data_IF_418257414506
#
_entry.id   IF_418257414506
#
_cell.length_a   1.000
_cell.length_b   1.000
_cell.length_c   1.000
_cell.angle_alpha   90.00
_cell.angle_beta   90.00
_cell.angle_gamma   90.00
#
_symmetry.space_group_name_H-M   'P 1'
#
loop_
_entity.id
_entity.type
_entity.pdbx_description
1 polymer ?
#
# COMPACT_ATOMS: atom_id res chain seq x y z
N UNK A 1 14.24 -31.61 -16.77
CA UNK A 1 13.80 -32.00 -15.36
C UNK A 1 14.63 -30.90 -14.84
N UNK A 2 14.01 -29.73 -14.01
CA UNK A 2 12.75 -29.51 -13.05
C UNK A 2 12.22 -28.35 -13.82
N UNK A 3 10.70 -28.44 -14.40
CA UNK A 3 9.89 -27.05 -14.29
C UNK A 3 9.70 -27.29 -12.54
N UNK A 4 10.19 -26.14 -11.91
CA UNK A 4 9.48 -26.14 -10.56
C UNK A 4 9.23 -24.41 -10.31
N UNK A 5 7.41 -24.22 -10.91
CA UNK A 5 6.62 -23.15 -10.42
C UNK A 5 6.75 -21.95 -10.24
N UNK A 6 6.12 -21.82 -12.12
CA UNK A 6 5.88 -20.36 -12.41
C UNK A 6 4.44 -19.92 -11.56
N UNK A 7 3.68 -21.01 -11.07
CA UNK A 7 1.93 -20.62 -10.59
C UNK A 7 2.62 -19.57 -8.97
N UNK A 8 2.89 -17.94 -8.94
CA UNK A 8 2.31 -17.33 -7.80
C UNK A 8 1.13 -17.94 -7.18
N UNK A 9 0.88 -18.58 -6.71
CA UNK A 9 -0.78 -19.31 -5.94
C UNK A 9 -0.96 -17.83 -5.50
N UNK A 10 -1.98 -17.25 -6.40
CA UNK A 10 -2.76 -16.01 -6.23
C UNK A 10 -3.57 -16.19 -4.62
N UNK A 11 -2.92 -15.61 -3.26
CA UNK A 11 -3.76 -16.01 -2.32
C UNK A 11 -5.05 -15.20 -1.90
N UNK A 12 -6.00 -15.21 -3.13
CA UNK A 12 -6.96 -14.33 -3.23
C UNK A 12 -7.79 -15.52 -2.66
N UNK A 13 -8.78 -14.96 -1.31
CA UNK A 13 -9.99 -16.05 -0.95
C UNK A 13 -11.02 -15.95 -1.78
N UNK A 14 -11.57 -17.16 -2.20
CA UNK A 14 -12.65 -17.52 -3.16
C UNK A 14 -13.89 -16.37 -2.95
N UNK A 15 -14.23 -15.91 -1.47
CA UNK A 15 -15.33 -14.94 -0.64
C UNK A 15 -15.05 -13.43 -1.23
N UNK A 16 -14.05 -13.33 -1.99
CA UNK A 16 -13.68 -12.08 -2.44
C UNK A 16 -13.73 -11.55 -3.80
N UNK A 17 -14.00 -12.49 -4.67
CA UNK A 17 -14.94 -12.41 -6.01
C UNK A 17 -16.17 -12.88 -6.00
N UNK A 18 -16.60 -12.64 -4.58
CA UNK A 18 -18.36 -12.48 -4.52
C UNK A 18 -18.74 -11.22 -3.71
N UNK A 19 -17.41 -10.35 -3.33
CA UNK A 19 -17.46 -9.23 -2.52
C UNK A 19 -17.95 -8.24 -3.49
N UNK A 20 -19.02 -7.64 -3.47
CA UNK A 20 -19.14 -6.23 -4.35
C UNK A 20 -18.82 -5.01 -3.39
N UNK A 21 -18.04 -4.26 -3.29
CA UNK A 21 -18.35 -2.69 -3.05
C UNK A 21 -18.79 -1.84 -3.36
N UNK A 22 -19.86 -1.35 -2.21
CA UNK A 22 -20.88 -0.13 -2.92
C UNK A 22 -20.70 1.03 -1.57
N UNK A 23 -20.97 2.49 -2.45
CA UNK A 23 -21.14 3.56 -1.50
C UNK A 23 -20.19 3.64 -1.17
N UNK A 24 -20.01 3.97 0.41
CA UNK A 24 -19.02 4.76 1.12
C UNK A 24 -17.37 3.94 1.41
N UNK A 25 -17.39 2.45 0.73
CA UNK A 25 -16.18 1.61 0.26
C UNK A 25 -16.09 1.60 -0.84
N UNK A 26 -16.57 2.00 -1.83
CA UNK A 26 -15.98 2.85 -2.79
C UNK A 26 -15.50 4.02 -3.24
N UNK A 27 -15.89 5.16 -2.92
CA UNK A 27 -15.65 6.30 -2.79
C UNK A 27 -16.82 6.44 -1.99
N UNK A 28 -15.88 7.83 -1.31
CA UNK A 28 -16.42 9.15 -0.20
C UNK A 28 -16.65 10.75 -0.65
N UNK A 29 -17.35 11.47 -0.40
CA UNK A 29 -17.18 12.67 -0.95
C UNK A 29 -17.26 13.13 -2.39
N UNK A 30 -17.28 14.20 -3.43
CA UNK A 30 -17.49 14.65 -4.65
C UNK A 30 -16.74 15.76 -5.13
N UNK A 31 -16.74 15.69 -5.93
CA UNK A 31 -15.73 16.88 -6.77
C UNK A 31 -14.08 16.89 -6.65
N UNK A 32 -13.85 17.95 -6.44
CA UNK A 32 -11.85 17.79 -6.03
C UNK A 32 -11.72 17.31 -4.69
N UNK A 33 -12.90 17.56 -3.60
CA UNK A 33 -12.59 16.38 -2.62
C UNK A 33 -12.64 15.01 -2.64
N UNK A 34 -13.30 14.02 -3.76
CA UNK A 34 -12.99 12.81 -4.07
C UNK A 34 -12.19 11.82 -3.13
N UNK A 35 -12.21 10.62 -2.46
CA UNK A 35 -11.55 10.21 -2.09
C UNK A 35 -12.01 8.62 -2.73
N UNK A 36 -11.01 8.23 -3.76
CA UNK A 36 -11.83 6.97 -4.47
C UNK A 36 -11.07 5.63 -3.75
N UNK A 37 -11.44 4.31 -3.56
CA UNK A 37 -10.86 3.02 -2.91
C UNK A 37 -11.16 2.23 -3.79
N UNK A 38 -12.32 2.30 -4.74
CA UNK A 38 -11.89 1.21 -5.81
C UNK A 38 -12.31 1.80 -7.19
N UNK A 39 -11.16 1.32 -8.23
CA UNK A 39 -11.01 1.95 -9.49
C UNK A 39 -11.41 1.24 -10.54
N UNK A 40 -11.18 0.06 -10.30
CA UNK A 40 -11.64 -0.56 -11.81
C UNK A 40 -13.63 -1.36 -10.89
N UNK A 41 -13.65 -1.74 -12.85
CA UNK A 41 -15.39 -2.24 -12.36
C UNK A 41 -16.45 -1.18 -11.83
N UNK A 42 -16.16 -0.31 -11.96
CA UNK A 42 -16.97 0.92 -10.87
C UNK A 42 -17.00 1.89 -11.78
N UNK A 43 -18.21 2.44 -12.10
CA UNK A 43 -18.55 3.80 -12.57
C UNK A 43 -17.61 5.00 -11.97
N UNK A 44 -17.22 5.88 -13.01
CA UNK A 44 -16.84 7.42 -12.39
C UNK A 44 -18.05 7.73 -12.31
N UNK A 45 -17.83 8.83 -11.90
CA UNK A 45 -18.43 10.03 -11.46
C UNK A 45 -18.78 11.24 -12.98
N UNK A 46 -19.68 11.73 -12.94
CA UNK A 46 -19.67 13.09 -14.53
C UNK A 46 -18.21 14.00 -14.06
N UNK A 47 -17.79 14.38 -12.96
CA UNK A 47 -16.87 15.33 -12.78
C UNK A 47 -15.39 14.44 -12.92
N UNK A 48 -15.25 12.84 -12.19
CA UNK A 48 -14.16 12.02 -12.40
C UNK A 48 -14.31 11.98 -14.25
N UNK A 49 -15.22 11.87 -15.13
CA UNK A 49 -15.03 11.99 -15.96
C UNK A 49 -14.39 12.83 -16.93
N UNK A 50 -15.42 14.11 -16.72
CA UNK A 50 -14.63 15.39 -16.82
C UNK A 50 -13.09 15.41 -16.66
N UNK A 51 -12.72 15.56 -15.73
CA UNK A 51 -11.33 15.79 -14.73
C UNK A 51 -10.38 14.60 -15.93
N UNK A 52 -10.78 13.33 -15.90
CA UNK A 52 -10.25 12.81 -16.66
C UNK A 52 -9.84 13.03 -18.28
N UNK A 53 -11.00 13.25 -18.95
CA UNK A 53 -10.72 14.31 -20.36
C UNK A 53 -9.76 15.40 -20.52
N UNK A 54 -9.88 16.16 -19.97
CA UNK A 54 -8.95 17.52 -19.17
C UNK A 54 -7.38 16.76 -19.07
N UNK A 55 -7.52 16.14 -18.15
CA UNK A 55 -6.28 15.31 -18.02
C UNK A 55 -5.78 14.70 -19.48
N UNK A 56 -6.29 13.92 -20.02
CA UNK A 56 -5.67 13.31 -20.86
C UNK A 56 -4.97 14.56 -22.04
N UNK A 57 -6.01 15.78 -22.64
CA UNK A 57 -5.78 16.55 -23.15
C UNK A 57 -4.40 17.55 -22.74
N UNK A 58 -4.51 17.82 -20.98
CA UNK A 58 -2.50 17.83 -20.74
C UNK A 58 -1.53 17.12 -20.76
N UNK A 59 -1.90 15.94 -20.49
CA UNK A 59 -0.92 15.22 -21.29
C UNK A 59 -0.60 15.34 -22.42
N UNK A 60 -1.11 15.67 -23.25
CA UNK A 60 -0.62 15.93 -24.79
C UNK A 60 -0.42 17.00 -25.21
N UNK A 61 -0.30 17.88 -24.03
CA UNK A 61 -0.32 19.45 -24.48
C UNK A 61 1.35 19.66 -23.26
N UNK A 62 1.14 18.95 -22.25
CA UNK A 62 2.81 19.05 -21.77
C UNK A 62 3.67 17.83 -21.89
N UNK A 63 3.40 16.80 -23.00
CA UNK A 63 4.49 15.92 -23.61
C UNK A 63 3.84 15.64 -24.58
N UNK A 64 3.78 16.05 -25.85
CA UNK A 64 3.51 15.87 -26.94
C UNK A 64 4.48 14.77 -27.68
N UNK A 65 3.85 13.93 -28.11
CA UNK A 65 4.43 12.30 -28.62
C UNK A 65 4.72 11.30 -26.97
N UNK A 66 4.25 11.48 -26.05
CA UNK A 66 4.48 10.48 -24.58
C UNK A 66 3.50 9.06 -25.40
N UNK A 67 3.89 8.33 -25.63
CA UNK A 67 2.56 7.04 -25.59
C UNK A 67 2.80 6.59 -24.57
N UNK A 68 1.65 6.53 -24.19
CA UNK A 68 1.12 5.55 -22.73
C UNK A 68 1.00 4.69 -23.13
N UNK A 69 1.83 3.31 -22.35
CA UNK A 69 1.97 2.03 -21.82
C UNK A 69 0.29 1.36 -21.99
N UNK A 70 0.24 0.10 -22.10
CA UNK A 70 -0.97 0.07 -22.54
C UNK A 70 -2.13 -0.37 -20.69
N UNK A 71 -1.07 -0.38 -20.11
CA UNK A 71 -1.09 -0.31 -18.55
C UNK A 71 -1.90 0.74 -17.58
N UNK A 72 -1.53 2.13 -18.62
CA UNK A 72 -2.20 3.27 -17.76
C UNK A 72 -3.55 3.22 -18.16
N UNK A 73 -4.35 2.14 -17.77
CA UNK A 73 -5.59 2.78 -18.06
C UNK A 73 -6.40 4.16 -17.58
N UNK A 74 -7.65 4.11 -17.62
CA UNK A 74 -8.04 5.43 -17.35
C UNK A 74 -8.35 5.59 -15.76
N UNK A 75 -8.38 4.05 -15.08
CA UNK A 75 -8.38 3.78 -13.81
C UNK A 75 -7.17 4.43 -13.31
N UNK A 76 -6.16 3.99 -13.76
CA UNK A 76 -4.85 4.86 -13.20
C UNK A 76 -4.45 6.14 -13.83
N UNK A 77 -5.32 6.73 -14.55
CA UNK A 77 -5.28 7.56 -14.98
C UNK A 77 -5.49 8.90 -13.81
N UNK A 78 -6.80 8.17 -13.38
CA UNK A 78 -7.88 8.55 -12.60
C UNK A 78 -7.00 8.50 -10.90
N UNK A 79 -6.19 7.29 -10.65
CA UNK A 79 -5.11 6.97 -9.30
C UNK A 79 -4.59 8.38 -9.41
N UNK A 80 -3.54 8.76 -10.20
CA UNK A 80 -3.05 9.88 -10.48
C UNK A 80 -3.80 10.96 -10.01
N UNK A 81 -4.25 11.68 -11.06
CA UNK A 81 -5.10 12.51 -11.02
C UNK A 81 -5.80 12.91 -9.48
N UNK A 82 -6.36 11.98 -9.42
CA UNK A 82 -6.95 12.19 -7.59
C UNK A 82 -5.68 12.37 -6.73
N UNK A 83 -4.53 11.65 -6.99
CA UNK A 83 -3.44 11.49 -5.76
C UNK A 83 -2.79 13.05 -5.94
N UNK A 84 -3.05 13.72 -7.38
CA UNK A 84 -1.70 14.95 -6.96
C UNK A 84 -2.71 16.32 -7.14
N UNK A 85 -4.40 16.04 -6.61
CA UNK A 85 -5.68 16.90 -6.34
C UNK A 85 -5.68 17.76 -7.03
N UNK A 86 -6.17 16.85 -8.30
CA UNK A 86 -6.46 17.31 -9.89
C UNK A 86 -5.48 18.39 -9.85
N UNK A 87 -4.60 18.86 -9.70
CA UNK A 87 -3.16 19.28 -10.37
C UNK A 87 -2.79 18.50 -11.57
N UNK A 88 -3.40 19.25 -12.90
CA UNK A 88 -2.76 18.38 -14.19
C UNK A 88 -1.55 18.64 -14.65
N UNK A 89 -0.67 19.96 -14.25
CA UNK A 89 1.05 19.97 -14.40
C UNK A 89 1.62 18.60 -13.58
N UNK A 90 1.20 19.17 -12.45
CA UNK A 90 1.90 17.74 -11.56
C UNK A 90 1.36 16.01 -11.60
N UNK A 91 0.12 16.19 -12.04
CA UNK A 91 -0.04 14.83 -12.44
C UNK A 91 0.64 14.16 -14.13
N UNK A 92 0.93 15.22 -14.91
CA UNK A 92 1.40 14.87 -15.98
C UNK A 92 3.37 14.55 -15.39
N UNK A 93 3.54 14.91 -14.56
CA UNK A 93 4.58 15.11 -14.24
C UNK A 93 4.75 13.56 -13.04
N UNK A 94 3.72 13.28 -12.53
CA UNK A 94 4.08 11.82 -11.48
C UNK A 94 3.55 10.90 -13.11
N UNK A 95 2.57 10.70 -13.82
CA UNK A 95 2.83 9.92 -14.47
C UNK A 95 3.74 9.84 -15.31
N UNK A 96 4.52 10.71 -15.86
CA UNK A 96 6.05 10.53 -16.46
C UNK A 96 7.36 9.36 -15.55
N UNK A 97 6.90 9.81 -14.37
CA UNK A 97 8.22 9.19 -13.29
C UNK A 97 7.28 7.85 -12.84
N UNK A 98 6.08 7.68 -13.37
CA UNK A 98 5.51 6.12 -12.99
C UNK A 98 5.62 5.49 -14.15
N UNK A 99 5.38 5.86 -15.29
CA UNK A 99 5.94 5.19 -16.81
C UNK A 99 7.25 4.89 -16.34
N UNK A 100 8.56 5.65 -16.36
CA UNK A 100 9.83 4.96 -16.14
C UNK A 100 9.95 3.80 -14.98
N UNK A 101 9.12 4.19 -13.74
CA UNK A 101 9.14 3.08 -12.80
C UNK A 101 8.89 2.26 -13.44
N UNK A 102 7.33 1.81 -14.10
CA UNK A 102 7.00 0.54 -14.36
C UNK A 102 7.67 0.13 -15.45
N UNK A 103 8.20 0.85 -16.30
CA UNK A 103 9.30 0.14 -17.79
C UNK A 103 10.53 -0.49 -16.87
N UNK A 104 11.17 -0.04 -15.35
CA UNK A 104 12.16 -1.05 -14.46
C UNK A 104 11.37 -2.11 -13.64
N UNK A 105 10.17 -2.73 -13.66
CA UNK A 105 10.05 -3.60 -13.53
C UNK A 105 8.89 -4.94 -14.51
N UNK A 106 9.51 -4.53 -15.37
CA UNK A 106 9.20 -5.52 -16.80
C UNK A 106 8.93 -7.00 -16.31
N UNK A 107 8.85 -7.39 -15.14
CA UNK A 107 8.87 -9.32 -14.45
C UNK A 107 7.95 -8.81 -13.36
N UNK A 108 7.31 -7.76 -13.21
CA UNK A 108 6.58 -7.29 -12.07
C UNK A 108 7.08 -7.40 -10.27
N UNK A 109 6.85 -8.09 -9.80
CA UNK A 109 7.88 -8.19 -8.64
C UNK A 109 8.88 -9.14 -8.25
N UNK A 110 8.77 -9.94 -9.34
CA UNK A 110 10.65 -10.88 -9.66
C UNK A 110 11.38 -9.58 -9.83
N UNK A 111 11.28 -9.29 -10.55
CA UNK A 111 12.45 -7.91 -11.02
C UNK A 111 13.06 -7.17 -9.09
N UNK A 112 11.91 -7.18 -8.43
CA UNK A 112 12.86 -6.95 -7.03
C UNK A 112 13.47 -7.78 -6.13
N UNK A 113 13.30 -9.21 -6.77
CA UNK A 113 13.69 -10.46 -5.23
C UNK A 113 14.71 -10.00 -5.09
N UNK A 114 15.74 -10.44 -6.50
CA UNK A 114 17.16 -10.32 -6.24
C UNK A 114 17.67 -9.41 -5.31
N UNK A 115 17.27 -7.97 -5.23
CA UNK A 115 17.38 -7.08 -4.78
C UNK A 115 17.16 -7.20 -3.23
N UNK A 116 16.33 -7.98 -2.84
CA UNK A 116 16.46 -7.72 -1.39
C UNK A 116 15.86 -9.13 -0.71
N UNK A 117 16.32 -10.15 -1.53
CA UNK A 117 15.74 -11.53 -1.10
C UNK A 117 16.68 -12.18 0.21
N UNK A 118 17.41 -11.58 0.47
CA UNK A 118 18.40 -11.66 1.66
C UNK A 118 17.47 -10.90 3.03
N UNK A 119 16.59 -9.83 2.65
CA UNK A 119 15.70 -9.74 3.55
C UNK A 119 14.42 -10.20 3.81
N UNK A 120 13.52 -11.08 2.94
CA UNK A 120 12.82 -10.88 2.58
C UNK A 120 12.25 -11.92 4.36
N UNK A 121 13.04 -12.71 4.59
CA UNK A 121 12.86 -13.52 5.88
C UNK A 121 12.83 -13.05 7.49
N UNK A 122 13.75 -11.74 7.01
CA UNK A 122 13.87 -11.01 8.30
C UNK A 122 13.05 -10.80 9.25
N UNK A 123 11.35 -10.63 8.93
CA UNK A 123 10.19 -10.46 9.33
C UNK A 123 10.31 -8.62 9.37
N UNK A 124 11.30 -7.96 8.70
CA UNK A 124 11.10 -6.58 8.57
C UNK A 124 9.52 -6.33 8.25
N UNK A 125 8.81 -6.55 6.82
CA UNK A 125 8.71 -6.18 6.15
C UNK A 125 7.85 -7.52 5.53
N UNK A 126 6.54 -7.51 5.56
CA UNK A 126 5.43 -8.51 5.57
C UNK A 126 4.05 -8.73 5.44
N UNK A 127 3.34 -9.33 4.25
CA UNK A 127 1.50 -9.17 4.76
C UNK A 127 1.26 -10.29 5.68
N UNK A 128 0.33 -9.99 6.30
CA UNK A 128 -0.34 -11.36 7.27
C UNK A 128 -1.87 -11.53 7.94
N UNK A 129 -2.76 -12.10 6.95
CA UNK A 129 -3.98 -12.04 6.70
C UNK A 129 -4.55 -10.79 6.25
N UNK A 130 -6.01 -10.89 6.80
CA UNK A 130 -6.94 -9.67 5.94
C UNK A 130 -7.95 -9.64 6.50
N UNK A 131 -8.53 -8.45 6.67
CA UNK A 131 -9.95 -7.56 7.07
C UNK A 131 -10.73 -8.09 6.86
N UNK A 132 -12.21 -7.69 6.81
CA UNK A 132 -13.58 -8.00 6.48
C UNK A 132 -13.83 -7.60 5.39
N UNK A 133 -12.89 -6.53 4.54
CA UNK A 133 -13.02 -6.23 3.04
C UNK A 133 -11.85 -6.70 1.95
N UNK A 134 -11.77 -7.57 3.21
CA UNK A 134 -11.06 -9.40 2.60
C UNK A 134 -8.87 -7.89 2.24
N UNK A 135 -9.16 -6.85 2.52
CA UNK A 135 -7.92 -5.93 2.44
C UNK A 135 -6.93 -6.85 3.16
N UNK A 136 -5.83 -6.79 2.33
CA UNK A 136 -4.36 -7.25 3.52
C UNK A 136 -4.26 -6.69 4.08
N UNK A 137 -3.58 -7.33 5.47
CA UNK A 137 -2.57 -6.14 6.03
C UNK A 137 -1.01 -6.42 6.06
N UNK A 138 -0.37 -5.40 5.87
CA UNK A 138 0.91 -5.20 5.69
C UNK A 138 1.89 -5.12 7.07
N UNK A 139 2.67 -5.33 7.47
CA UNK A 139 3.10 -5.23 8.94
C UNK A 139 4.40 -4.47 8.29
N UNK A 140 5.06 -3.90 8.49
CA UNK A 140 6.29 -2.76 8.99
C UNK A 140 7.03 -2.87 10.54
N UNK A 141 7.23 -4.11 10.82
CA UNK A 141 8.05 -4.52 12.23
C UNK A 141 9.64 -3.33 12.15
N UNK A 142 9.96 -2.10 12.24
CA UNK A 142 10.59 -1.30 12.52
C UNK A 142 11.89 -2.46 13.34
N UNK A 143 12.26 -2.97 14.50
CA UNK A 143 13.07 -3.66 15.39
C UNK A 143 13.23 -4.79 14.61
N UNK A 144 12.88 -5.45 13.58
CA UNK A 144 13.87 -5.89 12.30
C UNK A 144 14.31 -5.11 11.37
N UNK A 145 14.32 -4.04 11.79
CA UNK A 145 14.91 -3.33 10.58
C UNK A 145 16.28 -2.41 11.04
N UNK A 146 17.56 -3.50 10.67
CA UNK A 146 18.72 -2.98 10.95
C UNK A 146 19.45 -1.84 9.49
N UNK A 147 19.14 -0.99 9.98
CA UNK A 147 20.20 0.31 8.86
C UNK A 147 21.43 0.32 9.49
N UNK A 148 22.53 -0.59 10.18
CA UNK A 148 23.73 -0.77 10.79
C UNK A 148 24.37 -1.81 9.30
N UNK A 149 23.26 -2.91 9.19
CA UNK A 149 23.60 -3.86 8.58
C UNK A 149 23.29 -4.03 7.06
N UNK A 150 21.95 -2.75 6.59
CA UNK A 150 21.80 -2.69 5.54
C UNK A 150 21.09 -1.68 5.30
N UNK A 151 20.88 -1.10 3.42
CA UNK A 151 21.15 0.33 3.64
C UNK A 151 19.16 0.47 3.51
N UNK A 152 18.93 1.43 3.50
CA UNK A 152 17.55 2.12 3.21
C UNK A 152 17.08 1.95 1.98
N UNK A 153 18.15 2.08 1.08
CA UNK A 153 17.66 1.48 -0.47
C UNK A 153 16.97 0.05 -0.73
N UNK A 154 17.69 -1.05 -0.31
CA UNK A 154 17.65 -2.65 -0.18
C UNK A 154 16.00 -2.42 1.04
N UNK A 155 16.13 -2.04 2.03
CA UNK A 155 14.49 -1.88 2.47
C UNK A 155 13.43 -1.31 1.36
N UNK A 156 13.70 -0.46 1.15
CA UNK A 156 12.96 0.00 -0.09
C UNK A 156 12.45 -0.90 -1.31
N UNK A 157 13.94 -1.39 -1.93
CA UNK A 157 13.32 -2.82 -2.35
C UNK A 157 12.62 -3.96 -1.63
N UNK A 158 12.65 -3.84 -0.78
CA UNK A 158 11.71 -5.33 -0.07
C UNK A 158 10.24 -4.53 0.16
N UNK A 159 9.79 -3.30 0.29
CA UNK A 159 9.02 -2.61 0.65
C UNK A 159 8.24 -2.48 -0.35
N UNK A 160 8.76 -2.48 -1.88
CA UNK A 160 8.46 -2.17 -3.09
C UNK A 160 7.95 -3.62 -3.86
N UNK A 161 8.93 -4.52 -3.24
CA UNK A 161 8.53 -5.79 -3.22
C UNK A 161 7.56 -6.37 -3.32
N UNK A 162 7.50 -6.64 -1.56
CA UNK A 162 5.50 -6.71 -1.24
C UNK A 162 4.80 -5.95 -1.85
N UNK A 163 5.18 -4.99 -2.29
CA UNK A 163 3.77 -4.19 -2.19
C UNK A 163 3.40 -4.30 -3.97
N UNK A 164 4.04 -4.89 -4.94
CA UNK A 164 3.65 -5.29 -5.84
C UNK A 164 3.55 -6.69 -5.59
N UNK A 165 3.95 -7.56 -5.29
CA UNK A 165 3.24 -8.92 -4.48
C UNK A 165 1.81 -8.88 -3.88
N UNK A 166 1.91 -7.54 -3.14
CA UNK A 166 0.29 -7.14 -2.21
C UNK A 166 -0.56 -7.02 -3.51
N UNK A 167 0.07 -6.69 -5.11
CA UNK A 167 -1.25 -5.56 -6.26
C UNK A 167 -1.14 -6.90 -6.79
N UNK A 168 -0.34 -7.74 -7.26
CA UNK A 168 -0.21 -9.40 -8.25
C UNK A 168 -1.28 -10.39 -7.55
N UNK A 169 -0.79 -10.51 -6.56
CA UNK A 169 -0.96 -12.07 -5.74
C UNK A 169 -2.31 -11.58 -4.55
N UNK A 170 -2.24 -10.90 -4.14
CA UNK A 170 -3.47 -10.42 -2.89
C UNK A 170 -4.51 -9.66 -3.12
N UNK A 171 -4.45 -8.76 -4.27
CA UNK A 171 -5.76 -7.96 -4.38
C UNK A 171 -6.60 -8.52 -5.82
N UNK A 172 -7.78 -7.81 -5.88
CA UNK A 172 -8.84 -8.29 -6.70
C UNK A 172 -9.41 -6.76 -7.35
N UNK A 173 -8.74 -6.61 -8.50
CA UNK A 173 -9.64 -5.03 -9.44
C UNK A 173 -11.12 -5.18 -9.63
N UNK A 174 -11.44 -4.20 -8.96
CA UNK A 174 -12.92 -4.10 -8.99
C UNK A 174 -13.64 -4.43 -7.50
N UNK A 175 -12.92 -5.12 -6.28
CA UNK A 175 -13.09 -6.19 -5.64
C UNK A 175 -12.56 -5.52 -4.22
N UNK A 176 -11.18 -5.70 -4.27
CA UNK A 176 -10.15 -5.74 -3.33
C UNK A 176 -8.76 -4.79 -3.72
N UNK A 177 -8.59 -3.46 -3.68
CA UNK A 177 -7.72 -2.85 -4.49
C UNK A 177 -6.92 -1.88 -3.56
N UNK A 178 -7.07 -2.27 -2.45
CA UNK A 178 -6.62 -1.34 -1.07
C UNK A 178 -5.75 -2.37 0.43
N UNK A 179 -4.76 -1.88 0.64
CA UNK A 179 -4.14 -3.17 2.15
C UNK A 179 -4.55 -2.06 2.91
N UNK A 180 -4.26 -2.29 4.46
CA UNK A 180 -4.10 -1.53 5.39
C UNK A 180 -2.86 -2.10 5.78
N UNK A 181 -2.30 -0.89 7.31
CA UNK A 181 -0.79 -0.95 7.54
C UNK A 181 -0.47 -1.15 8.61
N UNK A 182 0.05 -1.84 9.56
CA UNK A 182 0.93 -1.88 10.72
C UNK A 182 2.37 -1.70 10.74
N UNK A 183 2.46 -0.56 11.51
CA UNK A 183 4.08 0.03 11.97
C UNK A 183 4.21 -0.18 13.27
N UNK A 184 4.90 -1.11 13.55
CA UNK A 184 5.41 -1.63 14.59
C UNK A 184 6.62 -1.09 15.10
N UNK A 185 6.53 -0.17 15.98
CA UNK A 185 7.89 0.16 16.58
C UNK A 185 8.63 -0.19 17.44
N UNK A 186 7.94 -0.97 18.43
CA UNK A 186 8.34 -1.94 19.32
C UNK A 186 9.24 -1.15 20.35
N UNK A 187 8.78 0.14 20.48
CA UNK A 187 9.82 0.93 21.29
C UNK A 187 11.14 1.08 21.48
N UNK A 188 11.94 1.17 20.16
CA UNK A 188 12.72 1.44 19.09
C UNK A 188 13.14 2.84 19.02
N UNK A 189 14.70 3.30 19.28
CA UNK A 189 14.67 4.66 19.69
C UNK A 189 14.81 4.93 17.91
N UNK A 190 14.15 6.31 17.35
CA UNK A 190 14.06 6.75 16.10
C UNK A 190 15.11 7.08 15.58
N UNK A 191 16.50 7.53 16.61
CA UNK A 191 17.54 8.27 16.14
C UNK A 191 18.35 7.91 14.98
N UNK A 192 18.00 6.54 15.03
CA UNK A 192 19.05 5.94 13.84
C UNK A 192 18.14 5.41 12.48
N UNK A 193 17.15 6.77 12.09
CA UNK A 193 16.37 6.61 10.82
C UNK A 193 17.28 7.58 10.26
N UNK A 194 17.74 7.04 8.83
CA UNK A 194 18.13 8.01 7.87
C UNK A 194 17.14 8.81 7.22
N UNK A 195 17.14 10.31 7.51
CA UNK A 195 15.90 10.91 6.98
C UNK A 195 15.59 11.28 5.72
N UNK A 196 17.10 11.37 4.94
CA UNK A 196 16.96 11.48 3.83
C UNK A 196 17.05 10.40 2.71
N UNK A 197 17.21 9.64 2.99
CA UNK A 197 16.45 8.39 2.26
C UNK A 197 14.69 8.01 2.35
N UNK A 198 14.53 8.07 3.88
CA UNK A 198 12.91 8.12 4.48
C UNK A 198 12.59 9.18 3.57
N UNK A 199 12.95 10.23 3.13
CA UNK A 199 11.90 10.64 2.46
C UNK A 199 11.90 10.21 0.62
N UNK A 200 13.25 10.10 0.14
CA UNK A 200 12.84 9.57 -1.02
C UNK A 200 12.24 8.27 -1.34
N UNK A 201 12.22 7.16 0.12
CA UNK A 201 11.25 6.52 -0.61
C UNK A 201 9.93 6.95 -0.22
N UNK A 202 9.47 8.10 0.76
CA UNK A 202 7.78 8.62 0.69
C UNK A 202 7.68 9.07 -0.73
N UNK A 203 8.85 9.55 -1.43
CA UNK A 203 8.29 10.69 -2.91
C UNK A 203 8.40 9.47 -3.93
N UNK A 204 8.69 8.23 -3.81
CA UNK A 204 8.94 6.98 -4.55
C UNK A 204 7.59 6.04 -4.32
N UNK A 205 6.83 6.16 -2.88
CA UNK A 205 5.87 6.08 -2.47
C UNK A 205 4.56 6.31 -3.03
N UNK A 206 4.47 7.47 -3.06
CA UNK A 206 3.48 8.60 -3.16
C UNK A 206 3.44 8.63 -5.12
N UNK A 207 4.19 8.59 -5.31
CA UNK A 207 4.50 8.30 -7.01
C UNK A 207 3.92 6.77 -7.74
N UNK A 208 4.06 5.72 -7.00
CA UNK A 208 4.01 4.42 -7.56
C UNK A 208 3.00 3.50 -7.21
N UNK A 209 2.95 4.18 -5.64
CA UNK A 209 1.51 2.88 -5.06
C UNK A 209 0.54 3.71 -4.30
N UNK A 210 0.34 5.26 -5.36
CA UNK A 210 -0.74 5.58 -4.49
C UNK A 210 -1.98 5.35 -4.59
N UNK A 211 -3.12 5.81 -3.79
CA UNK A 211 -4.43 5.27 -3.42
C UNK A 211 -4.80 4.03 -2.79
N UNK A 212 -4.13 3.05 -2.54
CA UNK A 212 -4.11 1.83 -2.29
C UNK A 212 -4.03 1.90 -0.72
N UNK A 213 -3.56 2.39 0.04
CA UNK A 213 -3.61 2.67 1.20
C UNK A 213 -4.86 3.08 2.29
N UNK A 214 -5.64 2.36 2.70
CA UNK A 214 -6.69 2.69 3.28
C UNK A 214 -6.09 3.19 5.40
N UNK A 215 -5.91 2.99 5.92
CA UNK A 215 -5.03 3.20 7.26
C UNK A 215 -3.79 2.80 7.50
N UNK A 216 -2.95 3.80 7.95
CA UNK A 216 -1.71 3.21 9.01
C UNK A 216 -2.17 3.17 10.15
N UNK A 217 -1.43 2.27 10.90
CA UNK A 217 -1.34 2.30 12.35
C UNK A 217 0.66 2.34 12.86
N UNK A 218 0.35 2.90 13.50
CA UNK A 218 1.77 2.89 14.14
C UNK A 218 1.70 2.82 15.47
N UNK A 219 1.96 1.51 15.96
CA UNK A 219 1.54 1.07 17.28
C UNK A 219 2.81 0.94 18.04
N UNK A 220 2.95 0.54 19.44
CA UNK A 220 4.25 0.92 20.21
C UNK A 220 4.95 1.89 19.95
N UNK A 221 4.21 2.70 19.95
CA UNK A 221 5.16 4.55 20.14
C UNK A 221 5.60 5.08 21.48
N UNK A 222 6.73 5.26 20.95
CA UNK A 222 7.72 5.99 21.50
C UNK A 222 7.04 7.84 21.94
N UNK A 223 7.04 8.27 23.03
CA UNK A 223 6.26 9.62 22.88
C UNK A 223 7.17 10.92 21.94
N UNK A 224 8.04 10.21 21.71
CA UNK A 224 9.25 10.90 20.78
C UNK A 224 8.64 11.11 19.46
N UNK A 225 7.52 9.95 18.70
CA UNK A 225 7.15 9.51 17.63
C UNK A 225 6.12 10.87 17.34
N UNK A 226 5.69 11.85 18.10
CA UNK A 226 4.96 13.03 17.87
C UNK A 226 5.69 13.98 17.29
N UNK A 227 7.10 13.77 18.16
CA UNK A 227 8.00 14.99 17.44
C UNK A 227 8.52 14.32 15.75
N UNK A 228 8.67 13.64 15.68
CA UNK A 228 8.71 12.57 14.62
C UNK A 228 7.71 13.09 13.48
N UNK A 229 6.96 13.05 13.58
CA UNK A 229 5.11 12.58 13.05
C UNK A 229 5.42 14.45 11.95
N UNK A 230 6.02 15.19 13.30
CA UNK A 230 5.51 16.69 12.52
C UNK A 230 6.71 17.04 11.32
N UNK A 231 7.97 16.25 11.79
CA UNK A 231 8.88 16.08 10.76
C UNK A 231 8.32 16.03 9.01
N UNK A 232 7.93 14.38 9.24
CA UNK A 232 7.68 14.09 8.24
C UNK A 232 6.33 14.39 7.46
N UNK A 233 5.04 14.76 8.16
CA UNK A 233 3.88 15.00 8.03
C UNK A 233 4.12 16.09 6.49
N UNK A 234 4.57 16.78 6.33
CA UNK A 234 5.06 17.65 5.66
C UNK A 234 5.39 17.60 4.19
N UNK A 235 6.46 15.95 3.78
CA UNK A 235 5.96 15.55 2.77
C UNK A 235 5.26 14.39 2.45
N UNK A 236 3.94 14.24 3.41
CA UNK A 236 3.09 13.07 3.08
C UNK A 236 1.38 14.01 2.44
N UNK A 237 0.95 13.46 1.21
CA UNK A 237 -0.14 14.22 1.04
C UNK A 237 -1.31 13.96 2.52
N UNK A 238 -1.96 15.19 2.33
CA UNK A 238 -2.48 15.52 3.36
C UNK A 238 -4.02 14.62 3.67
N UNK A 239 -4.15 13.92 2.28
CA UNK A 239 -5.22 12.70 1.97
C UNK A 239 -4.70 11.39 2.99
N UNK A 240 -3.11 11.40 2.92
CA UNK A 240 -2.48 10.23 3.27
C UNK A 240 -2.29 10.40 4.66
N UNK A 241 -2.11 11.65 5.16
CA UNK A 241 -1.12 11.80 6.46
C UNK A 241 -2.72 12.03 7.18
N UNK A 242 -4.13 11.70 7.20
CA UNK A 242 -4.99 11.98 7.56
C UNK A 242 -5.30 10.48 7.78
N UNK A 243 -5.23 9.56 7.35
CA UNK A 243 -5.11 7.88 7.65
C UNK A 243 -3.97 7.37 8.06
N UNK A 244 -2.90 8.07 9.09
CA UNK A 244 -2.37 7.50 9.59
C UNK A 244 -2.23 7.75 11.42
N UNK A 245 -2.84 6.53 12.23
CA UNK A 245 -3.05 7.19 12.87
C UNK A 245 -2.32 6.24 14.22
N UNK A 246 -1.60 7.17 14.86
CA UNK A 246 -0.27 7.06 16.13
C UNK A 246 -0.72 7.17 17.54
N UNK A 247 -0.55 5.52 17.30
CA UNK A 247 -1.13 4.92 19.31
C UNK A 247 -0.13 4.37 19.92
N UNK A 248 -0.58 4.64 21.17
CA UNK A 248 0.15 4.61 22.04
C UNK A 248 0.40 2.52 22.79
N UNK A 249 0.85 2.65 23.84
CA UNK A 249 0.98 1.19 24.14
C UNK A 249 -0.46 0.18 24.21
N UNK A 250 -0.51 -0.62 23.54
CA UNK A 250 -1.93 -1.55 24.16
C UNK A 250 -2.61 -2.06 22.49
N UNK A 251 -3.12 -3.09 22.66
CA UNK A 251 -3.94 -3.36 21.54
C UNK A 251 -4.42 -2.53 20.68
N UNK A 252 -4.60 -2.62 19.22
CA UNK A 252 -5.24 -1.57 19.03
C UNK A 252 -6.81 -1.75 18.36
N UNK A 253 -7.60 -1.45 19.26
CA UNK A 253 -9.05 -1.73 19.08
C UNK A 253 -9.84 -1.51 17.49
N UNK A 254 -9.30 -0.59 17.01
CA UNK A 254 -10.24 -0.52 15.88
C UNK A 254 -9.50 -1.80 14.80
N UNK A 255 -8.53 -2.61 15.13
CA UNK A 255 -8.45 -3.80 14.72
C UNK A 255 -9.68 -4.99 15.38
N UNK A 256 -10.10 -4.95 16.52
CA UNK A 256 -10.81 -5.77 16.56
C UNK A 256 -12.38 -5.45 15.87
N UNK A 257 -12.24 -4.50 15.72
CA UNK A 257 -13.99 -3.95 14.76
C UNK A 257 -13.71 -4.22 12.95
N UNK A 258 -12.40 -4.02 12.31
CA UNK A 258 -12.19 -4.83 10.96
C UNK A 258 -11.80 -6.14 10.57
N UNK A 259 -11.14 -6.78 11.65
CA UNK A 259 -10.94 -8.15 11.52
C UNK A 259 -11.34 -9.13 12.64
N UNK A 260 -11.24 -10.15 11.86
CA UNK A 260 -11.47 -11.64 12.88
C UNK A 260 -10.01 -11.95 13.76
N UNK A 261 -10.18 -12.35 14.64
CA UNK A 261 -9.08 -12.50 15.69
C UNK A 261 -8.28 -13.31 15.22
N UNK A 262 -8.12 -14.20 14.67
CA UNK A 262 -7.37 -15.36 13.78
C UNK A 262 -6.68 -14.34 12.45
N UNK A 263 -7.02 -13.27 11.83
CA UNK A 263 -6.44 -12.65 10.57
C UNK A 263 -4.97 -12.02 10.87
N UNK A 264 -5.28 -11.54 12.30
CA UNK A 264 -3.73 -10.48 12.81
C UNK A 264 -3.10 -11.29 14.47
N UNK A 265 -1.97 -10.89 14.20
CA UNK A 265 -1.06 -11.32 14.99
C UNK A 265 -1.21 -11.43 16.75
N UNK A 266 -1.40 -12.15 17.64
CA UNK A 266 -1.67 -12.16 19.50
C UNK A 266 -0.75 -10.55 19.74
N UNK A 267 0.55 -10.36 19.54
CA UNK A 267 1.18 -9.34 19.73
C UNK A 267 0.13 -7.75 19.66
N UNK A 268 -0.73 -7.98 18.28
CA UNK A 268 -1.43 -6.55 18.04
C UNK A 268 -2.81 -7.04 18.50
N UNK A 269 -2.98 -8.01 19.48
CA UNK A 269 -4.35 -8.33 20.24
C UNK A 269 -4.83 -9.50 19.50
N UNK A 270 -4.84 -10.13 18.36
CA UNK A 270 -5.60 -10.93 17.58
C UNK A 270 -5.44 -12.57 18.54
N UNK A 271 -5.64 -13.58 17.49
CA UNK A 271 -5.36 -14.73 18.00
C UNK A 271 -4.64 -15.73 16.63
N UNK A 272 -4.31 -14.77 16.00
CA UNK A 272 -3.19 -15.92 15.10
C UNK A 272 -1.49 -15.67 16.15
N UNK A 273 -0.59 -16.81 15.78
CA UNK A 273 0.22 -17.18 16.52
C UNK A 273 1.54 -16.34 15.90
N UNK A 274 2.36 -15.37 16.11
CA UNK A 274 3.00 -14.17 15.68
C UNK A 274 3.96 -14.88 14.65
N UNK A 275 4.26 -14.42 13.71
CA UNK A 275 4.59 -15.14 12.52
C UNK A 275 6.16 -15.11 12.46
N UNK A 276 6.95 -15.95 12.38
CA UNK A 276 8.16 -16.74 12.54
C UNK A 276 8.76 -17.24 10.91
N UNK A 277 7.63 -16.99 9.72
CA UNK A 277 8.34 -17.47 8.97
C UNK A 277 7.23 -16.15 8.08
N UNK A 278 8.17 -15.73 7.12
CA UNK A 278 7.69 -14.51 6.18
C UNK A 278 7.29 -14.61 4.37
N UNK A 279 7.96 -15.41 4.05
CA UNK A 279 7.78 -16.04 2.48
C UNK A 279 7.34 -17.49 2.63
N UNK A 280 6.93 -17.60 2.05
CA UNK A 280 5.20 -17.12 1.47
C UNK A 280 4.98 -16.19 2.68
N UNK A 281 3.88 -15.17 2.54
CA UNK A 281 3.19 -14.63 3.59
C UNK A 281 2.09 -15.14 4.18
N UNK A 282 2.30 -15.57 5.70
CA UNK A 282 1.21 -16.28 6.05
C UNK A 282 -0.52 -15.45 5.97
N UNK A 283 -1.29 -16.50 5.36
CA UNK A 283 -2.72 -15.83 4.61
C UNK A 283 -3.65 -16.80 5.94
N UNK A 284 -4.21 -16.82 6.62
CA UNK A 284 -5.15 -17.28 7.47
C UNK A 284 -6.41 -17.26 6.74
N UNK A 285 -7.01 -18.68 6.71
CA UNK A 285 -8.85 -18.90 6.10
C UNK A 285 -9.35 -17.89 6.88
N UNK A 286 -11.09 -17.92 6.09
CA UNK A 286 -11.81 -17.50 6.72
C UNK A 286 -12.46 -17.78 7.70
N UNK A 287 -13.32 -17.63 8.69
CA UNK A 287 -14.29 -15.96 8.10
C UNK A 287 -13.55 -14.60 8.66
N UNK A 288 -13.44 -13.85 7.90
CA UNK A 288 -13.09 -12.85 7.60
C UNK A 288 -13.85 -11.59 8.81
N UNK A 289 -15.07 -11.75 9.14
CA UNK A 289 -15.64 -10.37 9.95
C UNK A 289 -15.03 -11.24 11.31
N UNK A 290 -15.49 -9.86 11.99
CA UNK A 290 -15.06 -9.99 13.67
C UNK A 290 -16.10 -10.88 13.87
N UNK A 291 -15.86 -11.46 15.28
CA UNK A 291 -17.02 -12.35 15.62
C UNK A 291 -17.64 -11.19 16.68
N UNK A 292 -19.08 -11.51 16.46
CA UNK A 292 -20.19 -10.70 17.58
C UNK A 292 -20.14 -10.72 18.58
#
# INVERSE_FOLDING_TARGET
>A
MEESDTRVTKNIPQEAYFFQPTGPSVCLNSGQSIIRFIFYGVPFTNYELNELSNFKEAINSFSPRINLPPHFTDEELLRILISSGFNKKQAVKDLLAAIQWRANLSQGFYTLLPKCEHLINTGGIYFHGRDFHYRPLLVINVSRINFNAHSVEEYSWLLCFWLEYGIQSLMLPGHVENWMVIIDLENQSLRQIPWTDLKSLVDLLKTNYRCRMITAYIVNSPFTMKCMWKMIRPFIPEQTANKVKILGYGPVDELKKLFARHQYEEKYGGSAPNATVFWPPTMPPGPFAPSS
#
